data_IF_964490208870
#
_entry.id   IF_964490208870
#
_cell.length_a   1.000
_cell.length_b   1.000
_cell.length_c   1.000
_cell.angle_alpha   90.00
_cell.angle_beta   90.00
_cell.angle_gamma   90.00
#
_symmetry.space_group_name_H-M   'P 1'
#
loop_
_entity.id
_entity.type
_entity.pdbx_description
1 polymer ?
#
# COMPACT_ATOMS: atom_id res chain seq x y z
N UNK A 1 3.94 -0.46 2.79
CA UNK A 1 3.61 0.61 4.08
C UNK A 1 5.28 0.98 4.39
N UNK A 2 5.30 2.31 4.95
CA UNK A 2 6.29 2.91 5.36
C UNK A 2 5.81 3.80 6.65
N UNK A 3 5.64 2.80 7.94
CA UNK A 3 5.53 3.32 8.87
C UNK A 3 4.22 2.18 9.89
N UNK A 4 4.16 3.04 11.08
CA UNK A 4 3.17 1.72 12.13
C UNK A 4 2.05 1.93 11.48
N UNK A 5 0.98 0.86 11.91
CA UNK A 5 -0.17 1.06 11.62
C UNK A 5 -1.41 0.25 12.57
N UNK A 6 -2.34 -0.24 11.63
CA UNK A 6 -3.33 -1.34 12.16
C UNK A 6 -3.72 -2.54 11.67
N UNK A 7 -4.37 -3.28 12.69
CA UNK A 7 -4.68 -4.63 12.02
C UNK A 7 -5.97 -4.87 11.41
N UNK A 8 -6.58 -4.69 10.34
CA UNK A 8 -8.12 -4.70 9.79
C UNK A 8 -8.69 -6.00 10.85
N UNK A 9 -8.38 -7.39 10.80
CA UNK A 9 -8.96 -8.24 11.67
C UNK A 9 -9.44 -8.00 13.02
N UNK A 10 -8.67 -7.29 13.69
CA UNK A 10 -8.38 -7.23 14.92
C UNK A 10 -8.33 -6.15 15.71
N UNK A 11 -8.16 -4.77 15.19
CA UNK A 11 -7.28 -3.78 15.35
C UNK A 11 -6.66 -3.18 16.26
N UNK A 12 -5.50 -4.21 16.34
CA UNK A 12 -3.98 -4.07 16.85
C UNK A 12 -2.89 -3.21 15.85
N UNK A 13 -2.13 -2.79 17.10
CA UNK A 13 -1.26 -1.74 16.64
C UNK A 13 -0.19 -2.45 15.89
N UNK A 14 0.53 -2.24 14.55
CA UNK A 14 1.35 -2.50 14.22
C UNK A 14 2.40 -1.83 14.24
N UNK A 15 3.73 -2.26 15.34
CA UNK A 15 4.58 -1.32 15.66
C UNK A 15 5.42 -1.54 14.66
N UNK A 16 6.86 -0.67 14.93
CA UNK A 16 8.08 -0.27 13.98
C UNK A 16 8.96 -1.90 14.13
N UNK A 17 8.79 -2.52 14.52
CA UNK A 17 9.54 -3.84 14.68
C UNK A 17 8.92 -4.89 14.12
N UNK A 18 7.61 -5.02 12.93
CA UNK A 18 7.16 -5.59 12.85
C UNK A 18 7.94 -5.34 10.99
N UNK A 19 8.08 -6.34 10.59
CA UNK A 19 7.88 -6.13 8.95
C UNK A 19 7.46 -5.68 8.06
N UNK A 20 6.15 -5.24 8.47
CA UNK A 20 4.84 -4.94 7.27
C UNK A 20 5.16 -2.79 7.65
N UNK A 21 6.46 -2.61 8.41
CA UNK A 21 6.30 -1.26 8.40
C UNK A 21 7.17 -0.90 7.30
N UNK A 22 7.99 -1.60 6.99
CA UNK A 22 9.18 -1.52 5.61
C UNK A 22 8.93 -2.01 4.56
N UNK A 23 7.48 -2.17 4.04
CA UNK A 23 6.55 -2.77 3.05
C UNK A 23 6.52 -2.42 1.36
N UNK A 24 7.26 -2.62 0.37
CA UNK A 24 6.49 -2.42 -0.87
C UNK A 24 5.86 -3.40 -1.71
N UNK A 25 4.44 -2.89 -2.00
CA UNK A 25 3.41 -3.58 -2.26
C UNK A 25 3.80 -4.10 -3.86
N UNK A 26 4.72 -3.66 -4.43
CA UNK A 26 5.01 -3.57 -5.71
C UNK A 26 3.36 -4.71 -6.34
N UNK A 27 2.67 -3.81 -6.46
CA UNK A 27 1.05 -3.64 -7.11
C UNK A 27 0.25 -2.98 -7.63
N UNK A 28 -0.43 -3.13 -8.65
CA UNK A 28 -0.96 -2.11 -9.54
C UNK A 28 -2.25 -1.03 -8.79
N UNK A 29 -2.85 -0.58 -8.81
CA UNK A 29 -3.66 0.32 -8.08
C UNK A 29 -4.74 -0.61 -7.82
N UNK A 30 -5.09 -1.31 -9.31
CA UNK A 30 -6.57 -2.13 -9.17
C UNK A 30 -6.51 -3.53 -7.64
N UNK A 31 -5.36 -3.93 -7.70
CA UNK A 31 -4.93 -4.53 -6.41
C UNK A 31 -4.73 -4.65 -5.26
N UNK A 32 -4.10 -2.81 -5.01
CA UNK A 32 -3.96 -2.90 -3.58
C UNK A 32 -3.90 -2.95 -2.77
N UNK A 33 -5.64 -2.60 -2.60
CA UNK A 33 -6.75 -2.27 -1.10
C UNK A 33 -6.58 -4.47 -0.97
N UNK A 34 -6.50 -4.86 -2.34
CA UNK A 34 -7.01 -6.04 -1.82
C UNK A 34 -5.61 -6.62 -0.61
N UNK A 35 -4.48 -6.27 -1.47
CA UNK A 35 -3.08 -6.38 -0.92
C UNK A 35 -3.24 -6.16 0.56
N UNK A 36 -3.25 -4.68 0.75
CA UNK A 36 -3.69 -4.22 2.22
C UNK A 36 -4.17 -5.14 3.03
N UNK A 37 -5.52 -5.21 3.16
CA UNK A 37 -6.81 -6.06 3.27
C UNK A 37 -6.70 -7.69 3.90
N UNK A 38 -6.00 -8.46 2.81
CA UNK A 38 -5.97 -9.54 2.68
C UNK A 38 -4.64 -9.98 2.72
N UNK A 39 -3.92 -9.70 2.31
CA UNK A 39 -2.23 -10.20 2.67
C UNK A 39 -1.53 -9.26 3.64
N UNK A 40 -2.01 -8.06 3.82
CA UNK A 40 -1.25 -7.83 5.17
C UNK A 40 -1.84 -7.40 6.20
N UNK A 41 -3.25 -7.43 6.22
CA UNK A 41 -4.02 -7.29 7.64
C UNK A 41 -3.63 -5.65 8.09
N UNK A 42 -3.57 -5.16 6.95
CA UNK A 42 -2.70 -3.79 7.18
C UNK A 42 -4.04 -2.69 6.90
N UNK A 43 -4.09 -1.54 7.43
CA UNK A 43 -4.67 -0.32 7.75
C UNK A 43 -3.72 0.72 8.16
N UNK A 44 -3.33 2.22 7.74
CA UNK A 44 -2.50 3.06 8.29
C UNK A 44 -3.25 3.82 9.28
N UNK A 45 -4.51 4.85 9.15
CA UNK A 45 -5.33 5.19 9.71
C UNK A 45 -6.48 5.42 9.75
N UNK A 46 -7.54 5.59 10.68
CA UNK A 46 -8.83 5.76 10.79
C UNK A 46 -9.33 7.59 9.86
N UNK A 47 -10.04 7.51 9.08
CA UNK A 47 -10.69 8.66 8.97
C UNK A 47 -10.93 10.04 9.92
N UNK A 48 -10.95 10.99 10.67
CA UNK A 48 -11.63 11.49 11.67
C UNK A 48 -12.88 11.49 11.88
N UNK A 49 -13.32 12.00 10.69
CA UNK A 49 -14.55 11.95 10.62
C UNK A 49 -15.59 10.74 10.31
N UNK A 50 -15.68 9.76 9.16
CA UNK A 50 -15.84 8.71 9.32
C UNK A 50 -15.66 7.73 9.37
N UNK A 51 -14.36 7.44 10.56
CA UNK A 51 -13.92 6.52 11.07
C UNK A 51 -13.75 5.29 9.94
N UNK A 52 -13.96 6.12 8.76
CA UNK A 52 -13.38 5.15 7.74
C UNK A 52 -12.00 4.36 7.97
N UNK A 53 -11.23 3.18 7.69
CA UNK A 53 -10.05 2.45 7.72
C UNK A 53 -9.47 2.72 6.51
N UNK A 54 -8.75 3.33 6.30
CA UNK A 54 -7.85 3.67 5.13
C UNK A 54 -6.58 3.42 4.92
N UNK A 55 -5.78 3.42 4.03
CA UNK A 55 -4.75 2.99 3.23
C UNK A 55 -3.96 4.71 2.86
N UNK A 56 -2.85 4.83 3.42
CA UNK A 56 -1.98 6.23 2.71
C UNK A 56 -1.65 5.59 1.63
N UNK A 57 -1.29 6.08 0.43
CA UNK A 57 -0.89 5.94 -0.80
C UNK A 57 0.63 7.14 -0.83
N UNK A 58 1.59 6.32 -1.50
CA UNK A 58 2.91 7.14 -1.95
C UNK A 58 3.23 7.14 -3.08
N UNK A 59 3.66 7.72 -4.09
CA UNK A 59 4.59 8.08 -5.00
C UNK A 59 4.21 6.86 -6.03
N UNK A 60 3.62 6.11 -6.23
CA UNK A 60 3.74 4.97 -6.96
C UNK A 60 3.75 5.06 -8.37
N UNK A 61 5.10 5.62 -9.03
CA UNK A 61 5.33 5.66 -10.21
C UNK A 61 5.73 4.77 -10.86
N UNK A 62 6.49 4.22 -10.47
CA UNK A 62 7.23 2.66 -10.99
C UNK A 62 5.73 1.60 -11.42
N UNK A 63 5.29 1.51 -9.82
CA UNK A 63 3.75 0.21 -10.87
C UNK A 63 2.76 1.13 -11.29
N UNK A 64 3.06 2.54 -11.19
CA UNK A 64 1.97 3.02 -12.64
C UNK A 64 2.30 3.02 -13.84
N UNK A 65 3.52 2.89 -13.93
CA UNK A 65 4.62 2.75 -15.33
C UNK A 65 4.44 1.57 -16.02
N UNK A 66 4.48 0.79 -15.28
CA UNK A 66 4.19 -0.69 -15.18
C UNK A 66 3.08 -1.40 -16.06
N UNK A 67 3.12 -1.55 -17.21
CA UNK A 67 2.25 -2.06 -18.35
C UNK A 67 1.88 -1.37 -19.38
N UNK A 68 2.17 0.42 -18.79
CA UNK A 68 1.89 1.66 -19.85
C UNK A 68 2.54 1.57 -21.18
N UNK A 69 1.84 2.20 -22.24
CA UNK A 69 2.20 1.96 -23.82
C UNK A 69 4.06 2.31 -23.35
N UNK A 70 4.43 3.25 -22.96
CA UNK A 70 6.25 3.62 -22.86
C UNK A 70 6.56 2.18 -22.38
N UNK A 71 6.37 1.60 -21.17
CA UNK A 71 6.84 0.81 -20.91
C UNK A 71 7.10 -1.02 -21.84
N UNK A 72 5.46 -0.91 -22.15
CA UNK A 72 5.95 -2.15 -23.11
C UNK A 72 6.29 -1.33 -24.83
N UNK A 73 6.44 -0.65 -24.79
CA UNK A 73 7.86 0.04 -25.89
C UNK A 73 9.44 0.09 -25.17
N UNK A 74 9.60 -0.55 -24.14
CA UNK A 74 10.89 -0.27 -23.82
C UNK A 74 11.39 0.91 -22.79
N UNK A 75 10.55 2.31 -23.41
CA UNK A 75 11.25 3.35 -22.65
C UNK A 75 11.35 3.75 -21.53
N UNK A 76 12.15 3.77 -21.27
CA UNK A 76 12.72 3.50 -19.12
C UNK A 76 12.84 4.71 -18.97
N UNK A 77 12.90 5.55 -17.52
CA UNK A 77 13.48 6.33 -17.02
C UNK A 77 13.87 7.72 -17.21
N UNK A 78 15.65 6.50 -17.50
CA UNK A 78 16.55 7.69 -17.80
C UNK A 78 16.49 7.77 -19.50
#
# INVERSE_FOLDING_TARGET
ACGSGTQFSDGKKIAYDDQRTNHMPLKGPKELLEHYKKAQDFFDFKHEVTGARLVKLQHPEAETYAGSVHDRAGVTCQ
#
